data_IF_316582555165
#
_entry.id   IF_316582555165
#
_cell.length_a   1.000
_cell.length_b   1.000
_cell.length_c   1.000
_cell.angle_alpha   90.00
_cell.angle_beta   90.00
_cell.angle_gamma   90.00
#
_symmetry.space_group_name_H-M   'P 1'
#
loop_
_entity.id
_entity.type
_entity.pdbx_description
1 polymer ?
#
# COMPACT_ATOMS: atom_id res chain seq x y z
N UNK A 1 -16.06 12.21 -11.19
CA UNK A 1 -16.11 12.46 -10.26
C UNK A 1 -15.54 12.80 -9.58
N UNK A 2 -14.86 13.10 -9.28
CA UNK A 2 -14.43 13.50 -9.04
C UNK A 2 -14.87 13.88 -7.83
N UNK A 3 -14.92 14.14 -7.33
CA UNK A 3 -15.25 14.57 -6.17
C UNK A 3 -14.64 13.28 -4.64
N UNK A 4 -14.16 12.56 -5.35
CA UNK A 4 -13.53 12.25 -3.99
C UNK A 4 -12.45 12.94 -3.06
N UNK A 5 -12.90 12.79 -2.27
CA UNK A 5 -12.11 13.58 -1.11
C UNK A 5 -11.19 12.65 -0.10
N UNK A 6 -9.94 13.40 -0.19
CA UNK A 6 -8.88 13.14 0.85
C UNK A 6 -9.37 13.96 1.98
N UNK A 7 -8.73 13.49 3.02
CA UNK A 7 -7.91 12.51 3.61
C UNK A 7 -8.67 11.25 3.61
N UNK A 8 -7.67 10.04 3.27
CA UNK A 8 -8.15 8.61 3.32
C UNK A 8 -7.11 8.17 4.18
N UNK A 9 -7.16 7.25 5.11
CA UNK A 9 -5.84 6.41 5.74
C UNK A 9 -5.87 4.98 5.12
N UNK A 10 -4.68 4.56 4.53
CA UNK A 10 -4.15 3.40 3.77
C UNK A 10 -3.51 2.57 5.10
N UNK A 11 -3.92 1.65 5.28
CA UNK A 11 -3.39 0.24 6.25
C UNK A 11 -1.75 0.84 5.94
N UNK A 12 -1.43 0.59 7.30
CA UNK A 12 0.68 1.26 7.60
C UNK A 12 1.29 0.21 7.93
N UNK A 13 1.49 -0.06 7.12
CA UNK A 13 2.75 -1.15 7.43
C UNK A 13 4.55 -0.82 7.47
N UNK A 14 5.69 -1.63 8.73
CA UNK A 14 6.44 -1.31 8.05
C UNK A 14 6.89 -2.75 6.90
N UNK A 15 8.24 -2.39 5.96
CA UNK A 15 8.58 -2.88 5.15
C UNK A 15 8.75 -5.00 6.14
N UNK A 16 9.18 -4.69 6.78
CA UNK A 16 8.55 -6.17 7.54
C UNK A 16 7.26 -7.14 7.71
N UNK A 17 6.60 -6.39 8.06
CA UNK A 17 5.32 -6.71 8.20
C UNK A 17 4.75 -6.80 6.60
N UNK A 18 4.85 -5.79 6.07
CA UNK A 18 4.37 -6.17 4.81
C UNK A 18 4.74 -7.36 4.17
N UNK A 19 6.15 -7.79 4.81
CA UNK A 19 6.67 -8.61 3.63
C UNK A 19 6.02 -10.12 4.21
N UNK A 20 5.51 -9.85 5.59
CA UNK A 20 4.71 -10.90 6.07
C UNK A 20 3.20 -11.17 5.65
N UNK A 21 2.93 -10.44 5.03
CA UNK A 21 1.30 -10.72 5.00
C UNK A 21 1.48 -11.70 4.19
N UNK A 22 0.24 -12.29 3.70
CA UNK A 22 -0.44 -13.59 2.96
C UNK A 22 -1.68 -12.84 2.74
N UNK A 23 -2.13 -13.88 1.48
CA UNK A 23 -3.54 -13.72 0.74
C UNK A 23 -3.31 -12.44 0.18
N UNK A 24 -2.73 -11.98 -0.64
CA UNK A 24 -2.21 -10.78 -1.21
C UNK A 24 -3.24 -10.82 -3.03
N UNK A 25 -3.47 -9.48 -2.86
CA UNK A 25 -4.50 -9.10 -3.98
C UNK A 25 -4.06 -8.50 -4.85
N UNK A 26 -3.88 -8.19 -6.23
CA UNK A 26 -3.39 -7.15 -7.22
C UNK A 26 -4.27 -5.80 -6.69
N UNK A 27 -3.97 -4.82 -6.70
CA UNK A 27 -4.51 -3.66 -6.17
C UNK A 27 -4.58 -3.33 -4.79
N UNK A 28 -4.05 -4.05 -3.75
CA UNK A 28 -4.27 -3.55 -2.10
C UNK A 28 -2.94 -2.39 -2.22
N UNK A 29 -3.80 -1.85 -1.58
CA UNK A 29 -2.13 -0.77 -0.93
C UNK A 29 -2.26 -0.41 -0.25
N UNK A 30 -1.36 -0.34 0.81
CA UNK A 30 -0.46 0.17 2.07
C UNK A 30 0.52 1.53 1.54
N UNK A 31 0.33 1.85 3.15
CA UNK A 31 1.37 2.95 3.61
C UNK A 31 2.87 2.30 3.97
N UNK A 32 3.82 2.31 3.30
CA UNK A 32 4.86 2.07 4.22
C UNK A 32 6.02 2.58 5.02
N UNK A 33 5.78 2.36 6.44
CA UNK A 33 5.95 3.55 7.10
C UNK A 33 7.73 3.17 7.54
N UNK A 34 8.46 2.43 6.79
CA UNK A 34 9.93 2.59 7.09
C UNK A 34 10.03 3.50 5.89
N UNK A 35 9.91 3.30 4.75
CA UNK A 35 10.12 4.09 3.55
C UNK A 35 8.96 5.50 3.17
N UNK A 36 8.27 5.74 3.96
CA UNK A 36 7.16 6.37 3.88
C UNK A 36 6.28 7.19 2.48
N UNK A 37 6.41 5.71 2.43
CA UNK A 37 5.86 5.49 0.70
C UNK A 37 4.48 4.90 0.34
N UNK A 38 3.49 5.22 -0.22
CA UNK A 38 2.03 4.67 -0.49
C UNK A 38 2.94 3.26 -1.77
N UNK A 39 2.62 2.35 -1.78
CA UNK A 39 2.79 1.36 -2.42
C UNK A 39 1.58 0.57 -3.00
N UNK A 40 1.26 0.18 -3.44
CA UNK A 40 0.24 -1.10 -4.19
C UNK A 40 0.69 -2.03 -5.00
N UNK A 41 0.60 -3.04 -4.56
CA UNK A 41 0.77 -4.91 -4.94
C UNK A 41 0.06 -5.14 -6.40
N UNK A 42 0.59 -5.58 -7.20
CA UNK A 42 0.55 -5.61 -8.68
C UNK A 42 0.51 -6.98 -8.98
N UNK A 43 0.08 -8.14 -7.87
CA UNK A 43 0.32 -9.72 -8.38
C UNK A 43 1.65 -10.09 -8.89
N UNK A 44 2.81 -9.10 -8.12
CA UNK A 44 4.38 -9.98 -8.56
C UNK A 44 4.50 -8.87 -7.22
N UNK A 45 4.80 -7.75 -7.30
CA UNK A 45 5.39 -6.95 -6.58
C UNK A 45 4.65 -5.74 -5.33
N UNK A 46 5.38 -5.43 -4.71
CA UNK A 46 4.52 -4.22 -4.22
C UNK A 46 5.14 -2.96 -5.19
N UNK A 47 4.26 -1.85 -5.80
CA UNK A 47 5.55 -1.22 -6.33
C UNK A 47 4.84 0.24 -5.73
N UNK A 48 5.99 1.13 -5.41
CA UNK A 48 5.62 2.77 -4.77
C UNK A 48 5.12 3.65 -5.77
N UNK A 49 4.45 4.07 -5.09
CA UNK A 49 3.06 5.00 -5.46
C UNK A 49 3.77 6.31 -5.67
N UNK A 50 4.27 6.58 -4.76
CA UNK A 50 4.91 8.48 -4.66
C UNK A 50 6.45 8.47 -3.96
#
# INVERSE_FOLDING_TARGET
MANVKFPITAPTYTTSERDALSSLLAGMVIYNSTTNILQVYNSAAWIDLH
#
